data_IF_575044459822
#
_entry.id   IF_575044459822
#
_cell.length_a   1.000
_cell.length_b   1.000
_cell.length_c   1.000
_cell.angle_alpha   90.00
_cell.angle_beta   90.00
_cell.angle_gamma   90.00
#
_symmetry.space_group_name_H-M   'P 1'
#
loop_
_entity.id
_entity.type
_entity.pdbx_description
1 polymer ?
#
# COMPACT_ATOMS: atom_id res chain seq x y z
N UNK A 1 1.47 29.98 -66.57
CA UNK A 1 1.01 29.26 -67.58
C UNK A 1 1.14 27.76 -66.42
N UNK A 2 -0.08 27.41 -66.35
CA UNK A 2 -0.53 25.72 -65.30
C UNK A 2 -0.03 24.66 -66.23
N UNK A 3 0.73 23.40 -65.89
CA UNK A 3 0.50 22.63 -66.07
C UNK A 3 -0.20 21.86 -64.83
N UNK A 4 -0.88 20.92 -64.83
CA UNK A 4 -1.43 19.92 -63.71
C UNK A 4 -0.23 18.79 -63.72
N UNK A 5 0.27 18.73 -62.12
CA UNK A 5 0.24 17.55 -61.49
C UNK A 5 -0.40 17.12 -60.42
N UNK A 6 -1.56 16.76 -60.50
CA UNK A 6 -2.39 16.06 -59.60
C UNK A 6 -1.40 15.19 -58.54
N UNK A 7 -1.93 15.89 -57.23
CA UNK A 7 -1.99 14.52 -56.16
C UNK A 7 -3.42 15.12 -55.39
N UNK A 8 -4.36 14.26 -55.63
CA UNK A 8 -5.35 13.76 -54.43
C UNK A 8 -5.36 12.37 -54.47
N UNK A 9 -4.87 11.47 -53.29
CA UNK A 9 -5.38 10.32 -53.34
C UNK A 9 -5.92 10.42 -51.72
N UNK A 10 -6.91 10.83 -51.21
CA UNK A 10 -8.02 10.42 -50.49
C UNK A 10 -8.20 8.78 -50.73
N UNK A 11 -7.86 7.54 -49.82
CA UNK A 11 -7.81 6.72 -49.69
C UNK A 11 -8.32 6.19 -48.21
N UNK A 12 -9.65 5.67 -48.26
CA UNK A 12 -10.35 4.98 -47.02
C UNK A 12 -9.54 3.80 -45.95
N UNK A 13 -9.43 3.90 -44.76
CA UNK A 13 -9.99 2.80 -43.89
C UNK A 13 -8.86 2.89 -43.00
N UNK A 14 -9.59 2.58 -41.59
CA UNK A 14 -8.60 2.07 -40.05
C UNK A 14 -8.11 0.71 -40.59
N UNK A 15 -6.92 0.29 -40.70
CA UNK A 15 -6.56 -1.42 -40.88
C UNK A 15 -5.97 -1.33 -39.07
N UNK A 16 -7.16 -2.08 -38.94
CA UNK A 16 -7.54 -2.47 -37.57
C UNK A 16 -5.85 -3.56 -37.04
N UNK A 17 -5.06 -2.37 -36.65
CA UNK A 17 -3.79 -2.34 -35.48
C UNK A 17 -4.83 -2.67 -34.24
N UNK A 18 -6.01 -3.85 -33.82
CA UNK A 18 -5.41 -4.31 -32.78
C UNK A 18 -4.66 -4.86 -32.27
N UNK A 19 -3.23 -4.19 -31.85
CA UNK A 19 -2.07 -5.01 -31.55
C UNK A 19 -2.20 -4.65 -30.02
N UNK A 20 -2.14 -6.35 -29.07
CA UNK A 20 -2.67 -6.66 -28.18
C UNK A 20 -1.14 -5.91 -27.02
N UNK A 21 -1.31 -4.81 -26.34
CA UNK A 21 -0.95 -5.15 -24.95
C UNK A 21 -2.01 -5.74 -24.02
N UNK A 22 -1.11 -7.04 -24.14
CA UNK A 22 -1.42 -8.31 -23.32
C UNK A 22 -1.75 -7.57 -21.95
N UNK A 23 -2.76 -8.27 -21.31
CA UNK A 23 -2.90 -7.98 -19.62
C UNK A 23 -1.69 -8.30 -19.00
N UNK A 24 -1.00 -7.89 -18.72
CA UNK A 24 0.40 -8.23 -17.48
C UNK A 24 -0.02 -8.79 -16.27
N UNK A 25 -0.46 -10.02 -15.98
CA UNK A 25 -0.76 -10.90 -15.33
C UNK A 25 -0.58 -9.69 -14.24
N UNK A 26 -1.11 -8.89 -13.22
CA UNK A 26 -0.60 -8.98 -11.76
C UNK A 26 -1.16 -10.61 -10.97
N UNK A 27 -0.40 -11.25 -11.36
CA UNK A 27 -0.43 -12.38 -10.06
C UNK A 27 0.14 -11.99 -8.76
N UNK A 28 -0.18 -10.97 -8.57
CA UNK A 28 -0.33 -10.71 -7.00
C UNK A 28 -0.93 -11.28 -5.76
N UNK A 29 -0.38 -12.85 -6.22
CA UNK A 29 -1.13 -13.79 -5.58
C UNK A 29 -1.06 -13.30 -4.36
N UNK A 30 -2.04 -12.35 -3.35
CA UNK A 30 -1.49 -12.18 -1.77
C UNK A 30 -1.19 -13.06 -1.04
N UNK A 31 -0.08 -13.51 -0.51
CA UNK A 31 0.27 -14.69 0.87
C UNK A 31 -0.78 -14.16 1.60
N UNK A 32 -1.51 -15.94 1.31
CA UNK A 32 -2.76 -15.82 2.27
C UNK A 32 -1.92 -15.84 4.06
N UNK A 33 -2.23 -14.72 4.21
CA UNK A 33 -1.89 -14.51 5.76
C UNK A 33 -2.75 -15.21 6.33
N UNK A 34 -2.90 -16.60 7.09
CA UNK A 34 -3.76 -17.20 8.01
C UNK A 34 -4.60 -16.22 8.76
N UNK A 35 -5.81 -16.11 9.28
CA UNK A 35 -6.69 -14.91 9.74
C UNK A 35 -6.32 -16.06 11.45
N UNK A 36 -5.25 -15.15 11.80
CA UNK A 36 -4.57 -15.86 13.16
C UNK A 36 -5.56 -14.73 14.19
N UNK A 37 -6.84 -16.08 14.88
CA UNK A 37 -7.43 -15.48 15.88
C UNK A 37 -6.74 -15.28 17.12
N UNK A 38 -6.40 -14.29 17.04
CA UNK A 38 -5.73 -13.49 18.15
C UNK A 38 -6.90 -13.11 19.27
N UNK A 39 -7.67 -14.23 19.84
CA UNK A 39 -8.24 -13.29 21.16
C UNK A 39 -7.59 -12.37 21.74
N UNK A 40 -7.81 -11.09 21.97
CA UNK A 40 -7.60 -10.11 22.64
C UNK A 40 -5.81 -10.20 23.14
N UNK A 41 -5.60 -9.06 22.01
CA UNK A 41 -4.19 -8.68 22.15
C UNK A 41 -4.36 -7.39 23.31
N UNK A 42 -3.70 -7.25 24.29
CA UNK A 42 -3.89 -6.46 24.83
C UNK A 42 -2.64 -5.11 24.51
N UNK A 43 -3.11 -4.28 23.67
CA UNK A 43 -2.82 -3.50 23.63
C UNK A 43 -2.05 -1.88 24.49
N UNK A 44 -1.10 -1.65 24.49
CA UNK A 44 -1.15 -0.39 25.85
C UNK A 44 -1.82 1.03 24.95
N UNK A 45 -2.05 2.30 25.68
CA UNK A 45 -2.83 2.94 25.16
C UNK A 45 -1.84 3.84 24.21
N UNK A 46 -0.28 3.71 24.22
CA UNK A 46 0.46 4.39 23.62
C UNK A 46 0.49 3.50 22.69
N UNK A 47 0.85 2.32 22.52
CA UNK A 47 0.94 1.57 21.24
C UNK A 47 -0.33 1.59 20.56
N UNK A 48 -1.34 1.78 21.24
CA UNK A 48 -2.52 2.05 19.97
C UNK A 48 -2.52 3.22 19.43
N UNK A 49 -2.06 5.04 20.00
CA UNK A 49 -1.67 5.71 19.55
C UNK A 49 -0.33 5.31 18.02
N UNK A 50 0.32 4.80 18.56
CA UNK A 50 1.16 4.59 17.52
C UNK A 50 0.43 3.96 16.33
N UNK A 51 -0.13 2.85 16.61
CA UNK A 51 -0.61 1.58 15.72
C UNK A 51 -1.48 2.92 15.06
N UNK A 52 -2.17 3.32 15.37
CA UNK A 52 -3.26 5.08 14.52
C UNK A 52 -2.83 5.35 13.57
N UNK A 53 -1.64 5.66 13.99
CA UNK A 53 -0.50 6.74 13.17
C UNK A 53 0.10 5.85 12.28
N UNK A 54 0.79 5.11 12.70
CA UNK A 54 1.24 3.77 11.46
C UNK A 54 0.02 3.44 10.43
N UNK A 55 -0.90 3.24 10.74
CA UNK A 55 -1.92 3.05 9.92
C UNK A 55 -2.51 4.40 8.97
N UNK A 56 -2.26 5.40 9.56
CA UNK A 56 -2.23 6.83 8.46
C UNK A 56 -0.79 7.14 8.00
N UNK A 57 -0.25 6.15 7.62
CA UNK A 57 0.97 6.15 6.90
C UNK A 57 1.89 6.92 7.16
N UNK A 58 2.17 7.56 8.41
CA UNK A 58 2.60 8.66 9.40
C UNK A 58 4.24 8.53 9.17
N UNK A 59 5.32 8.75 9.19
CA UNK A 59 6.48 8.40 9.38
C UNK A 59 7.28 8.29 10.62
N UNK A 60 8.21 7.70 11.68
CA UNK A 60 8.79 7.69 12.84
C UNK A 60 8.90 9.37 13.21
N UNK A 61 9.67 9.74 12.21
CA UNK A 61 9.91 11.22 12.40
C UNK A 61 8.73 12.09 13.44
N UNK A 62 7.63 12.54 11.85
CA UNK A 62 6.15 13.04 12.31
C UNK A 62 5.64 12.42 13.63
N UNK A 63 5.48 10.84 13.95
CA UNK A 63 5.13 10.39 15.18
C UNK A 63 5.75 10.85 16.37
N UNK A 64 6.91 11.37 16.44
CA UNK A 64 7.66 11.40 17.38
C UNK A 64 7.43 12.71 17.57
N UNK A 65 7.54 13.84 16.70
CA UNK A 65 6.89 15.30 16.65
C UNK A 65 5.90 15.19 17.78
N UNK A 66 4.42 14.70 16.78
CA UNK A 66 3.29 14.73 17.40
C UNK A 66 3.26 14.28 19.44
N UNK A 67 4.55 12.86 19.31
CA UNK A 67 3.79 12.95 20.41
C UNK A 67 5.14 12.91 21.51
N UNK A 68 6.10 13.96 20.83
CA UNK A 68 6.75 14.52 21.90
C UNK A 68 8.16 13.40 22.19
N UNK A 69 8.12 12.59 21.53
CA UNK A 69 9.51 11.42 21.44
C UNK A 69 9.90 11.65 20.92
N UNK A 70 11.03 10.91 21.21
CA UNK A 70 12.41 10.56 19.78
C UNK A 70 12.21 9.82 19.03
N UNK A 71 12.14 9.72 17.55
CA UNK A 71 12.49 8.22 16.78
C UNK A 71 12.98 6.91 17.16
N UNK A 72 13.80 6.90 18.08
CA UNK A 72 14.57 5.82 18.49
C UNK A 72 13.58 5.17 19.47
N UNK A 73 12.64 6.22 20.24
CA UNK A 73 11.46 5.75 21.34
C UNK A 73 9.97 4.97 20.51
N UNK A 74 9.73 5.79 19.39
CA UNK A 74 8.81 5.27 18.74
C UNK A 74 9.15 3.71 17.92
N UNK A 75 10.41 3.94 17.21
CA UNK A 75 10.74 2.44 16.71
C UNK A 75 10.44 1.15 17.51
N UNK A 76 11.23 1.71 19.49
CA UNK A 76 11.23 0.89 19.79
C UNK A 76 9.67 0.53 20.42
N UNK A 77 8.68 1.22 20.25
CA UNK A 77 7.33 0.88 20.44
C UNK A 77 6.92 0.03 19.00
N UNK A 78 7.27 0.19 18.03
CA UNK A 78 6.87 -0.60 17.24
C UNK A 78 7.30 -1.93 17.10
N UNK A 79 8.79 -2.09 17.39
CA UNK A 79 9.46 -3.66 17.75
C UNK A 79 8.44 -4.02 18.67
N UNK A 80 7.76 -3.38 19.59
CA UNK A 80 7.39 -3.93 20.91
C UNK A 80 5.92 -4.52 20.29
N UNK A 81 5.36 -3.87 19.72
CA UNK A 81 3.70 -3.97 19.04
C UNK A 81 3.96 -5.30 17.89
N UNK A 82 5.00 -5.25 16.97
CA UNK A 82 5.42 -6.45 16.25
C UNK A 82 5.81 -7.90 17.24
N UNK A 83 6.41 -7.96 18.20
CA UNK A 83 6.49 -8.74 19.30
C UNK A 83 5.40 -9.14 19.33
N UNK A 84 4.54 -8.43 20.37
CA UNK A 84 3.16 -8.55 20.59
C UNK A 84 2.33 -9.34 19.42
N UNK A 85 2.26 -8.42 18.41
CA UNK A 85 1.21 -8.94 17.28
C UNK A 85 2.10 -10.39 16.58
N UNK A 86 3.25 -10.65 16.92
CA UNK A 86 3.82 -11.70 16.07
C UNK A 86 4.40 -11.62 14.92
N UNK A 87 3.97 -10.64 14.27
CA UNK A 87 4.23 -9.73 12.95
C UNK A 87 5.49 -9.58 12.88
N UNK A 88 5.96 -9.33 11.43
CA UNK A 88 7.64 -8.94 11.29
C UNK A 88 7.70 -7.60 10.15
N UNK A 89 6.28 -6.92 9.97
CA UNK A 89 5.87 -6.03 9.05
C UNK A 89 5.08 -5.25 9.43
N UNK A 90 5.24 -3.69 9.33
CA UNK A 90 4.28 -3.04 10.00
C UNK A 90 2.99 -3.32 8.73
N UNK A 91 3.01 -3.47 7.66
CA UNK A 91 1.66 -3.91 6.97
C UNK A 91 1.30 -4.80 7.42
N UNK A 92 1.36 -5.96 7.84
CA UNK A 92 1.19 -7.41 8.38
C UNK A 92 0.09 -6.34 9.80
N UNK A 93 0.93 -5.76 10.54
CA UNK A 93 0.00 -5.27 11.81
C UNK A 93 -1.20 -4.90 11.56
N UNK A 94 -0.85 -3.66 10.51
CA UNK A 94 -1.79 -2.82 10.58
C UNK A 94 -3.12 -3.49 9.52
N UNK A 95 -2.92 -4.68 8.81
CA UNK A 95 -3.95 -5.92 8.49
C UNK A 95 -4.33 -6.56 9.42
N UNK A 96 -3.82 -6.90 10.66
CA UNK A 96 -4.13 -7.67 11.50
C UNK A 96 -5.06 -6.53 12.62
N UNK A 97 -4.54 -5.43 13.02
CA UNK A 97 -5.64 -4.62 13.83
C UNK A 97 -6.75 -4.47 13.04
N UNK A 98 -6.88 -4.00 11.62
CA UNK A 98 -7.99 -3.90 10.82
C UNK A 98 -8.81 -5.63 11.52
N UNK A 99 -8.57 -6.51 11.16
CA UNK A 99 -9.17 -7.51 11.43
C UNK A 99 -9.70 -7.93 12.99
N UNK A 100 -9.09 -7.77 14.10
CA UNK A 100 -9.22 -7.10 15.13
C UNK A 100 -10.16 -5.91 15.73
N UNK A 101 -10.65 -5.20 14.81
CA UNK A 101 -10.88 -3.73 15.14
C UNK A 101 -10.52 -2.97 15.94
N UNK A 102 -9.40 -2.69 15.94
CA UNK A 102 -8.48 -2.04 17.00
C UNK A 102 -8.07 -0.59 16.37
N UNK A 103 -9.16 -0.34 15.03
CA UNK A 103 -8.58 0.90 14.03
C UNK A 103 -9.98 1.41 14.01
#
# INVERSE_FOLDING_TARGET
MPTETTQAHQGLGPTLGKELIENNTLNCRPKRHKPQTVASIKVTPREQEILAMVAKGQTSKIMGEHLGLSIRTIERHRANLLKKFSQKNSISLIQTALRHGLL
#
